data_IF_367989050999
#
_entry.id   IF_367989050999
#
_cell.length_a   1.000
_cell.length_b   1.000
_cell.length_c   1.000
_cell.angle_alpha   90.00
_cell.angle_beta   90.00
_cell.angle_gamma   90.00
#
_symmetry.space_group_name_H-M   'P 1'
#
loop_
_entity.id
_entity.type
_entity.pdbx_description
1 polymer ?
#
# COMPACT_ATOMS: atom_id res chain seq x y z
N UNK A 1 -2.89 -63.99 3.47
CA UNK A 1 -2.56 -63.25 4.83
C UNK A 1 -2.08 -61.62 4.27
N UNK A 2 -2.88 -60.78 4.72
CA UNK A 2 -2.27 -59.34 4.04
C UNK A 2 -1.53 -58.85 5.02
N UNK A 3 -0.68 -58.26 4.22
CA UNK A 3 0.79 -57.43 4.85
C UNK A 3 -0.18 -56.02 5.21
N UNK A 4 -0.33 -55.32 6.58
CA UNK A 4 -0.51 -54.02 6.63
C UNK A 4 0.65 -53.15 6.73
N UNK A 5 0.56 -52.33 6.13
CA UNK A 5 1.03 -51.44 5.34
C UNK A 5 1.67 -50.03 6.15
N UNK A 6 2.06 -49.68 7.64
CA UNK A 6 2.42 -48.36 8.05
C UNK A 6 2.44 -47.19 7.43
N UNK A 7 1.58 -47.01 6.95
CA UNK A 7 2.09 -45.61 6.41
C UNK A 7 2.24 -44.52 7.71
N UNK A 8 3.01 -43.72 8.38
CA UNK A 8 3.60 -42.87 8.54
C UNK A 8 2.95 -41.39 8.30
N UNK A 9 1.83 -40.87 9.16
CA UNK A 9 1.32 -39.44 8.95
C UNK A 9 2.09 -38.45 9.31
N UNK A 10 2.62 -37.83 8.60
CA UNK A 10 3.64 -36.58 8.54
C UNK A 10 2.63 -35.89 8.96
N UNK A 11 2.61 -35.28 10.03
CA UNK A 11 1.57 -33.97 10.36
C UNK A 11 2.93 -32.90 10.39
N UNK A 12 2.71 -32.35 8.90
CA UNK A 12 3.08 -30.91 8.51
C UNK A 12 2.45 -29.56 9.61
N UNK A 13 3.40 -29.89 10.70
CA UNK A 13 2.56 -28.98 11.64
C UNK A 13 2.94 -27.25 11.03
N UNK A 14 1.71 -26.46 11.06
CA UNK A 14 1.42 -25.47 10.53
C UNK A 14 2.50 -24.21 11.87
N UNK A 15 3.93 -24.03 11.29
CA UNK A 15 4.33 -23.29 12.50
C UNK A 15 3.86 -21.30 12.06
N UNK A 16 3.61 -21.93 13.37
CA UNK A 16 2.86 -20.05 14.15
C UNK A 16 4.26 -19.45 14.51
N UNK A 17 4.59 -18.68 13.09
CA UNK A 17 5.50 -17.60 13.48
C UNK A 17 5.15 -17.01 14.43
N UNK A 18 5.35 -16.51 15.47
CA UNK A 18 4.63 -15.91 16.67
C UNK A 18 6.19 -14.59 16.28
N UNK A 19 5.52 -13.16 16.50
CA UNK A 19 6.21 -11.95 15.98
C UNK A 19 6.79 -11.73 17.49
N UNK A 20 7.93 -11.49 17.71
CA UNK A 20 8.69 -10.95 18.62
C UNK A 20 8.20 -9.18 19.17
N UNK A 21 8.26 -9.35 20.38
CA UNK A 21 7.91 -7.80 20.22
C UNK A 21 8.64 -6.84 19.57
N UNK A 22 9.74 -6.85 19.59
CA UNK A 22 10.43 -5.82 18.99
C UNK A 22 10.20 -5.49 16.88
N UNK A 23 9.97 -7.08 16.45
CA UNK A 23 9.22 -7.14 15.31
C UNK A 23 7.68 -6.35 15.28
N UNK A 24 7.12 -6.52 16.06
CA UNK A 24 5.32 -5.83 16.56
C UNK A 24 5.28 -4.44 16.72
N UNK A 25 6.19 -3.73 17.59
CA UNK A 25 7.04 -2.72 17.38
C UNK A 25 7.44 -1.63 16.49
N UNK A 26 8.53 -2.44 16.07
CA UNK A 26 8.73 -1.84 14.10
C UNK A 26 7.44 -1.81 13.76
N UNK A 27 6.68 -2.45 13.38
CA UNK A 27 5.18 -2.22 12.31
C UNK A 27 4.77 -1.37 13.13
N UNK A 28 4.45 -1.04 14.29
CA UNK A 28 3.19 -0.36 14.66
C UNK A 28 4.09 1.33 14.40
N UNK A 29 5.77 1.14 15.23
CA UNK A 29 6.16 2.43 14.33
C UNK A 29 6.20 2.90 13.06
N UNK A 30 6.35 1.84 12.22
CA UNK A 30 6.14 2.19 10.77
C UNK A 30 4.87 2.56 10.19
N UNK A 31 3.77 1.95 10.71
CA UNK A 31 2.40 2.11 10.77
C UNK A 31 1.93 3.39 10.97
N UNK A 32 2.39 3.89 12.01
CA UNK A 32 2.16 5.57 12.85
C UNK A 32 2.65 6.18 12.03
N UNK A 33 4.33 6.28 11.41
CA UNK A 33 4.56 7.27 10.78
C UNK A 33 5.37 7.59 9.87
N UNK A 34 4.42 6.71 8.13
CA UNK A 34 3.91 6.48 7.44
C UNK A 34 5.15 7.29 6.09
N UNK A 35 4.74 8.61 6.99
CA UNK A 35 5.88 9.64 5.73
C UNK A 35 7.54 9.66 6.32
N UNK A 36 7.67 9.21 6.95
CA UNK A 36 9.30 9.38 7.88
C UNK A 36 9.63 8.34 6.65
N UNK A 37 11.08 8.96 6.21
CA UNK A 37 12.42 7.60 5.73
C UNK A 37 12.49 6.41 6.19
N UNK A 38 12.63 5.82 7.50
CA UNK A 38 12.89 4.77 7.87
C UNK A 38 11.17 4.04 8.04
N UNK A 39 10.16 4.69 8.08
CA UNK A 39 9.04 3.79 7.82
C UNK A 39 8.62 3.50 6.69
N UNK A 40 9.29 4.48 5.77
CA UNK A 40 8.98 3.91 3.79
C UNK A 40 10.12 2.76 3.59
N UNK A 41 11.58 3.11 4.11
CA UNK A 41 12.27 1.90 4.33
C UNK A 41 11.73 0.50 4.37
N UNK A 42 10.96 0.76 6.08
CA UNK A 42 10.14 -0.65 6.17
C UNK A 42 9.01 -1.02 5.15
N UNK A 43 8.51 -0.33 4.69
CA UNK A 43 7.45 -0.64 3.83
C UNK A 43 8.19 -1.57 2.40
N UNK A 44 9.21 -0.27 1.67
CA UNK A 44 9.71 -1.03 0.88
C UNK A 44 10.73 -2.31 1.33
N UNK A 45 10.91 -2.55 2.22
CA UNK A 45 11.38 -4.19 1.73
C UNK A 45 9.95 -5.26 1.94
N UNK A 46 9.49 -5.12 2.12
CA UNK A 46 7.96 -5.70 1.87
C UNK A 46 7.63 -5.63 0.67
N UNK A 47 7.61 -4.48 0.18
CA UNK A 47 7.06 -4.24 -1.26
C UNK A 47 7.82 -4.50 -2.36
N UNK A 48 9.18 -4.68 -2.11
CA UNK A 48 10.40 -5.62 -2.91
C UNK A 48 10.40 -6.92 -2.69
N UNK A 49 9.01 -7.85 -3.07
CA UNK A 49 9.39 -9.20 -3.20
C UNK A 49 10.54 -10.16 -3.81
N UNK A 50 11.25 -9.26 -4.70
CA UNK A 50 12.18 -9.98 -5.64
C UNK A 50 13.17 -9.58 -4.73
N UNK A 51 13.70 -8.44 -3.60
CA UNK A 51 14.81 -8.19 -3.59
C UNK A 51 15.99 -7.84 -4.23
N UNK A 52 15.27 -6.61 -5.66
CA UNK A 52 15.95 -6.19 -6.40
C UNK A 52 16.77 -5.36 -6.12
N UNK A 53 16.17 -4.41 -4.89
CA UNK A 53 16.49 -2.89 -4.44
C UNK A 53 15.47 -1.79 -5.37
N UNK A 54 14.37 -2.03 -6.19
CA UNK A 54 13.52 -1.43 -6.62
C UNK A 54 12.39 -2.09 -7.18
N UNK A 55 11.34 -1.52 -7.38
CA UNK A 55 9.38 -1.54 -7.80
C UNK A 55 10.11 -1.36 -8.93
N UNK A 56 9.17 -2.72 -9.70
CA UNK A 56 8.83 -2.42 -11.06
C UNK A 56 7.34 -2.82 -11.32
N UNK A 57 6.56 -2.82 -12.67
CA UNK A 57 5.26 -3.33 -12.78
C UNK A 57 4.67 -4.38 -12.33
N UNK A 58 5.95 -5.63 -12.39
CA UNK A 58 5.38 -6.72 -12.03
C UNK A 58 5.12 -6.19 -10.32
N UNK A 59 5.92 -5.93 -9.28
CA UNK A 59 5.63 -5.36 -8.35
C UNK A 59 4.24 -4.79 -7.60
N UNK A 60 4.33 -3.67 -8.22
CA UNK A 60 3.19 -2.82 -8.08
C UNK A 60 1.83 -3.79 -8.22
N UNK A 61 1.28 -4.48 -9.71
CA UNK A 61 0.58 -5.44 -10.32
C UNK A 61 0.41 -6.49 -9.00
N UNK A 62 1.74 -6.94 -8.21
CA UNK A 62 1.06 -8.20 -7.18
C UNK A 62 0.95 -7.77 -6.42
N UNK A 63 0.71 -6.17 -5.98
CA UNK A 63 -0.03 -5.56 -4.44
C UNK A 63 -0.94 -5.38 -4.92
N UNK A 64 -1.17 -4.14 -6.06
CA UNK A 64 -2.40 -3.80 -6.24
C UNK A 64 -3.77 -4.79 -6.58
N UNK A 65 -3.36 -5.93 -7.23
CA UNK A 65 -4.24 -6.93 -7.27
C UNK A 65 -5.24 -7.58 -5.99
N UNK A 66 -4.66 -7.19 -4.96
CA UNK A 66 -5.59 -7.87 -3.42
C UNK A 66 -6.29 -6.31 -3.46
N UNK A 67 -5.97 -5.47 -3.73
CA UNK A 67 -6.97 -4.00 -3.59
C UNK A 67 -7.79 -4.12 -4.35
N UNK A 68 -8.00 -4.55 -5.85
CA UNK A 68 -9.39 -4.60 -6.84
C UNK A 68 -9.74 -5.86 -6.41
N UNK A 69 -9.11 -6.86 -5.77
CA UNK A 69 -10.11 -8.18 -5.18
C UNK A 69 -10.88 -7.33 -4.16
N UNK A 70 -10.72 -6.52 -2.97
CA UNK A 70 -11.32 -6.13 -1.89
C UNK A 70 -12.06 -5.45 -2.60
N UNK A 71 -12.48 -4.58 -3.75
CA UNK A 71 -12.95 -3.93 -4.30
C UNK A 71 -13.98 -4.25 -4.95
N UNK A 72 -13.76 -5.78 -5.57
CA UNK A 72 -15.14 -6.02 -6.06
C UNK A 72 -16.03 -6.27 -4.79
N UNK A 73 -14.69 -7.39 -3.83
CA UNK A 73 -15.76 -7.71 -2.24
C UNK A 73 -16.56 -6.45 -1.67
N UNK A 74 -16.63 -5.45 -2.01
CA UNK A 74 -17.37 -4.32 -1.24
C UNK A 74 -18.28 -4.03 -2.50
N UNK A 75 -18.31 -4.37 -3.87
CA UNK A 75 -19.63 -4.00 -4.96
C UNK A 75 -19.01 -2.68 -5.82
N UNK A 76 -17.51 -2.48 -5.61
CA UNK A 76 -16.98 -1.42 -6.16
C UNK A 76 -16.52 -1.67 -7.90
N UNK A 77 -16.66 -1.25 -8.61
CA UNK A 77 -16.08 -1.27 -9.86
C UNK A 77 -14.58 -1.09 -9.91
N UNK A 78 -13.82 -1.99 -10.16
CA UNK A 78 -11.88 -2.50 -10.05
C UNK A 78 -11.54 -1.19 -11.48
N UNK A 79 -10.40 -0.40 -10.68
CA UNK A 79 -9.97 0.67 -11.38
C UNK A 79 -8.89 -0.15 -12.03
N UNK A 80 -8.59 0.20 -13.22
CA UNK A 80 -7.47 -0.61 -14.26
C UNK A 80 -5.97 -0.23 -13.44
N UNK A 81 -5.11 -1.19 -13.51
CA UNK A 81 -3.82 -1.35 -13.14
C UNK A 81 -2.90 -0.12 -13.86
N UNK A 82 -3.14 -0.22 -15.66
CA UNK A 82 -2.45 0.48 -16.46
C UNK A 82 -2.55 2.36 -15.57
N UNK A 83 -3.66 2.59 -15.55
CA UNK A 83 -3.90 4.14 -14.90
C UNK A 83 -3.25 4.05 -13.77
N UNK A 84 -3.68 3.57 -12.60
CA UNK A 84 -2.90 3.13 -11.10
C UNK A 84 -1.08 3.18 -11.59
N UNK A 85 -0.88 2.52 -12.50
CA UNK A 85 0.58 2.66 -12.40
C UNK A 85 1.31 3.63 -13.27
N UNK A 86 0.41 4.10 -13.95
CA UNK A 86 0.91 5.61 -14.66
C UNK A 86 0.73 6.68 -13.97
N UNK A 87 -0.35 6.99 -12.80
CA UNK A 87 -0.21 7.80 -11.78
C UNK A 87 1.18 7.29 -10.69
N UNK A 88 1.41 6.65 -10.43
CA UNK A 88 2.15 6.10 -9.08
C UNK A 88 3.31 6.54 -9.85
N UNK A 89 4.04 6.54 -11.10
CA UNK A 89 5.21 6.62 -12.03
C UNK A 89 5.12 8.31 -12.19
N UNK A 90 3.59 8.54 -12.44
CA UNK A 90 3.88 10.39 -12.29
C UNK A 90 4.23 11.11 -11.30
N UNK A 91 3.75 10.22 -10.03
CA UNK A 91 3.84 11.13 -8.72
C UNK A 91 4.98 11.05 -8.26
N UNK A 92 6.02 9.78 -8.77
CA UNK A 92 7.23 9.05 -7.76
C UNK A 92 8.31 10.21 -9.06
N UNK A 93 7.98 10.08 -10.20
CA UNK A 93 9.11 10.43 -11.01
C UNK A 93 11.04 9.73 -10.92
N UNK A 94 10.37 8.68 -10.62
CA UNK A 94 12.06 8.03 -10.64
C UNK A 94 13.22 8.28 -11.32
N UNK A 95 14.31 8.44 -11.21
CA UNK A 95 15.55 8.52 -11.74
C UNK A 95 15.14 7.45 -13.01
N UNK A 96 14.88 5.91 -13.25
CA UNK A 96 15.31 5.28 -14.15
C UNK A 96 13.07 4.99 -14.60
N UNK A 97 12.70 5.36 -15.74
CA UNK A 97 11.36 5.02 -16.04
C UNK A 97 11.04 4.10 -15.82
N UNK A 98 11.56 2.78 -15.41
CA UNK A 98 11.12 1.62 -15.08
C UNK A 98 11.21 0.92 -13.97
N UNK A 99 11.70 1.77 -12.73
CA UNK A 99 12.51 1.00 -12.03
C UNK A 99 11.88 2.08 -10.81
N UNK A 100 11.18 2.25 -9.42
CA UNK A 100 11.05 2.58 -8.21
C UNK A 100 11.86 2.24 -7.22
N UNK A 101 12.96 3.49 -7.03
CA UNK A 101 14.01 3.03 -5.61
C UNK A 101 13.46 3.20 -4.42
N UNK A 102 14.11 2.95 -3.23
CA UNK A 102 14.01 3.61 -1.96
C UNK A 102 13.84 5.31 -1.86
N UNK A 103 15.07 5.60 -2.97
CA UNK A 103 15.14 6.97 -2.67
C UNK A 103 14.66 7.77 -3.24
N UNK A 104 14.06 7.18 -4.38
CA UNK A 104 13.27 7.83 -5.50
C UNK A 104 11.87 8.42 -4.56
N UNK A 105 11.27 7.12 -3.86
CA UNK A 105 9.64 7.66 -2.86
C UNK A 105 10.17 8.15 -1.99
N UNK A 106 11.26 8.32 -1.31
CA UNK A 106 11.36 9.07 -0.22
C UNK A 106 11.73 10.50 -0.89
N UNK A 107 12.69 10.51 -2.09
CA UNK A 107 12.47 12.32 -2.73
C UNK A 107 11.07 12.74 -3.02
N UNK A 108 10.49 11.71 -3.78
CA UNK A 108 9.15 12.64 -4.36
C UNK A 108 7.73 12.85 -3.16
N UNK A 109 8.46 13.56 -1.96
CA UNK A 109 7.27 13.12 -0.85
C UNK A 109 5.92 12.79 -1.29
N UNK A 110 6.24 11.49 -2.42
CA UNK A 110 4.27 10.84 -2.15
C UNK A 110 5.04 9.40 -1.95
N UNK A 111 6.14 9.05 -1.19
CA UNK A 111 6.01 7.46 -0.63
C UNK A 111 4.95 7.16 0.41
N UNK A 112 4.30 7.65 0.98
CA UNK A 112 3.69 7.42 1.79
C UNK A 112 1.73 6.99 1.25
N UNK A 113 1.46 7.93 0.51
CA UNK A 113 0.61 7.59 -1.06
C UNK A 113 0.63 6.54 -1.76
N UNK A 114 1.57 6.42 -2.07
CA UNK A 114 2.17 4.99 -2.75
C UNK A 114 2.08 4.16 -2.11
N UNK A 115 2.72 3.66 -0.76
CA UNK A 115 2.67 2.62 -0.18
C UNK A 115 1.25 2.39 0.60
N UNK A 116 0.19 3.79 1.04
CA UNK A 116 -1.21 3.21 0.99
C UNK A 116 -2.06 2.52 -0.42
N UNK A 117 -1.34 2.75 -1.70
CA UNK A 117 -2.74 2.96 -2.42
C UNK A 117 -1.96 1.04 -2.89
N UNK A 118 -1.05 0.98 -2.84
CA UNK A 118 -0.51 -0.98 -2.46
C UNK A 118 -0.48 -1.74 -1.15
N UNK A 119 -0.96 -1.02 -0.30
CA UNK A 119 -1.51 -2.30 0.75
C UNK A 119 -2.41 -1.32 1.82
N UNK A 120 -3.44 -0.59 1.71
CA UNK A 120 -4.36 -0.21 2.03
C UNK A 120 -5.59 -0.29 1.34
N UNK A 121 -6.66 -0.64 1.38
CA UNK A 121 -8.04 -0.24 0.22
C UNK A 121 -8.65 0.76 0.87
N UNK A 122 -8.49 1.04 2.23
CA UNK A 122 -9.30 2.82 2.58
C UNK A 122 -8.02 4.10 2.01
N UNK A 123 -6.91 3.06 2.42
CA UNK A 123 -5.68 4.22 1.70
C UNK A 123 -6.26 4.53 0.24
N UNK A 124 -6.01 3.36 -0.47
CA UNK A 124 -6.68 3.61 -1.61
C UNK A 124 -7.96 4.74 -2.52
N UNK A 125 -8.73 4.66 -1.47
CA UNK A 125 -9.99 5.17 -1.62
C UNK A 125 -10.11 6.31 -1.35
N UNK A 126 -9.65 6.87 -0.62
CA UNK A 126 -8.97 8.21 0.04
C UNK A 126 -8.27 8.67 -0.84
N UNK A 127 -7.53 7.94 -1.75
CA UNK A 127 -6.76 8.25 -2.81
C UNK A 127 -7.46 8.78 -4.08
N UNK A 128 -7.92 7.89 -4.43
CA UNK A 128 -9.25 7.47 -5.45
C UNK A 128 -10.28 9.21 -5.65
N UNK A 129 -10.95 9.35 -4.58
CA UNK A 129 -11.99 10.67 -3.68
C UNK A 129 -11.07 11.68 -3.65
N UNK A 130 -9.63 11.68 -3.25
CA UNK A 130 -9.15 13.05 -2.92
C UNK A 130 -9.59 14.45 -3.75
N UNK A 131 -10.01 14.26 -4.98
CA UNK A 131 -10.74 15.87 -5.77
C UNK A 131 -11.82 15.86 -4.90
N UNK A 132 -12.90 14.94 -4.62
CA UNK A 132 -13.73 15.02 -4.22
C UNK A 132 -14.26 15.81 -2.40
N UNK A 133 -12.92 15.36 -1.88
CA UNK A 133 -12.93 15.64 -0.42
C UNK A 133 -11.74 17.48 -0.77
N UNK A 134 -11.56 17.54 -1.43
CA UNK A 134 -10.86 18.73 -1.73
C UNK A 134 -11.79 19.93 -2.04
N UNK A 135 -12.93 19.39 -3.04
CA UNK A 135 -13.92 20.21 -3.04
C UNK A 135 -15.17 20.35 -2.02
N UNK A 136 -15.19 19.04 -1.38
CA UNK A 136 -15.87 19.52 0.01
C UNK A 136 -15.16 20.84 1.27
N UNK A 137 -13.93 20.90 1.36
CA UNK A 137 -13.65 21.39 2.04
C UNK A 137 -13.59 23.03 1.47
N UNK A 138 -13.36 23.22 0.25
CA UNK A 138 -13.50 24.90 -0.44
C UNK A 138 -14.47 25.10 -0.38
N UNK A 139 -15.85 24.12 -0.45
CA UNK A 139 -17.08 24.78 0.15
C UNK A 139 -17.46 24.89 1.53
N UNK A 140 -16.66 24.88 2.42
CA UNK A 140 -17.06 24.75 3.86
C UNK A 140 -16.43 26.22 4.27
N UNK A 141 -15.46 26.79 3.65
CA UNK A 141 -14.91 28.03 3.94
C UNK A 141 -15.06 29.51 3.58
N UNK A 142 -16.25 28.51 2.73
CA UNK A 142 -16.69 30.08 1.84
C UNK A 142 -17.65 30.72 2.46
N UNK A 143 -18.46 29.93 3.56
CA UNK A 143 -19.50 30.77 4.52
C UNK A 143 -19.45 31.38 5.90
N UNK A 144 -17.96 31.46 6.17
CA UNK A 144 -18.06 32.27 7.34
C UNK A 144 -17.89 34.01 7.07
N UNK A 145 -17.96 34.14 6.19
CA UNK A 145 -17.16 35.83 5.85
C UNK A 145 -19.11 36.78 5.45
N UNK A 146 -20.13 36.41 5.86
CA UNK A 146 -21.29 37.17 5.13
C UNK A 146 -22.02 37.76 6.74
N UNK A 147 -21.60 37.55 7.83
CA UNK A 147 -22.19 38.11 8.94
C UNK A 147 -21.58 39.20 9.79
N UNK A 148 -21.00 40.56 9.20
CA UNK A 148 -20.86 41.38 9.64
C UNK A 148 -21.93 42.76 9.10
N UNK A 149 -22.58 42.88 8.91
CA UNK A 149 -23.32 44.18 8.88
C UNK A 149 -24.60 44.35 9.82
N UNK A 150 -24.64 44.83 11.10
CA UNK A 150 -25.42 45.32 11.87
C UNK A 150 -24.62 45.60 13.03
#
# INVERSE_FOLDING_TARGET
MAMISNRKSTNRGIITRIQDYKTYLDFVLAMENRKEPQSLQYFFRLLDVQKRGYLNVFALNFFFRAIQVQMQQHGQEPVSFADVKDEIFDMVRPSDPLHITLQDLIQSNHGETVVNILTDLNGFWTYENREEFMAENNSSENVEDDNSEF
#
